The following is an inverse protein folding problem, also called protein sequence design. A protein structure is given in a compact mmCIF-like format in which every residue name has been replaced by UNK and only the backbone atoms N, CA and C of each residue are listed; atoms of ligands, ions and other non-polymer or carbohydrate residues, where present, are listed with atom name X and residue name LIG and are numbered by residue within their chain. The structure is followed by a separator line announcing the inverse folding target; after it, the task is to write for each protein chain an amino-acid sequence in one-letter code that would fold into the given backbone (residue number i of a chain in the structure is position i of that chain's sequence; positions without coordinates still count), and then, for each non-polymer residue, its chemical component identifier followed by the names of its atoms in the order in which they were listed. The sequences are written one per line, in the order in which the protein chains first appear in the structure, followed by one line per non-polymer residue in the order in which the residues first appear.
data_IF_230659951105
#
_entry.id   IF_230659951105
#
_cell.length_a   1.000
_cell.length_b   1.000
_cell.length_c   1.000
_cell.angle_alpha   90.00
_cell.angle_beta   90.00
_cell.angle_gamma   90.00
#
_symmetry.space_group_name_H-M   'P 1'
#
loop_
_entity.id
_entity.type
_entity.pdbx_description
1 polymer ?
#
# COMPACT_ATOMS: atom_id res chain seq x y z
N UNK A 1 -3.08 13.01 -3.52
CA UNK A 1 -1.83 12.02 -3.54
C UNK A 1 -1.14 12.80 -2.47
N UNK A 2 -0.38 11.75 -2.13
CA UNK A 2 0.30 12.00 -0.87
C UNK A 2 1.74 11.79 -0.94
N UNK A 3 2.81 12.23 -0.71
CA UNK A 3 4.32 12.09 -0.97
C UNK A 3 4.98 11.22 0.59
N UNK A 4 5.29 10.67 0.44
CA UNK A 4 6.24 9.54 1.71
C UNK A 4 7.67 9.18 1.17
N UNK A 5 8.23 9.49 2.57
CA UNK A 5 9.91 9.29 2.59
C UNK A 5 9.63 7.59 2.85
N UNK A 6 10.34 6.75 2.28
CA UNK A 6 10.62 5.54 2.47
C UNK A 6 11.51 5.04 3.55
N UNK A 7 12.20 6.02 4.43
CA UNK A 7 12.73 5.40 5.36
C UNK A 7 12.55 4.68 6.62
N UNK A 8 11.73 4.20 6.77
CA UNK A 8 11.03 3.35 7.56
C UNK A 8 9.54 3.17 7.44
N UNK A 9 9.31 1.77 8.14
CA UNK A 9 8.31 1.05 7.41
C UNK A 9 6.84 2.19 7.99
N UNK A 10 6.00 2.50 7.71
CA UNK A 10 5.00 3.35 7.56
C UNK A 10 3.64 2.96 7.55
N UNK A 11 2.44 3.28 8.20
CA UNK A 11 1.53 2.57 8.03
C UNK A 11 0.11 4.17 7.79
N UNK A 12 -0.75 4.10 6.78
CA UNK A 12 -1.97 5.29 6.54
C UNK A 12 -2.59 4.50 6.73
N UNK A 13 -3.88 5.02 7.13
CA UNK A 13 -5.31 4.95 7.58
C UNK A 13 -5.96 5.83 6.45
N UNK A 14 -7.23 5.13 5.97
CA UNK A 14 -8.18 6.08 5.27
C UNK A 14 -9.32 5.16 5.62
N UNK A 15 -10.84 5.68 5.71
CA UNK A 15 -12.03 5.19 5.71
C UNK A 15 -12.74 5.24 4.07
N UNK A 16 -13.47 4.09 3.75
CA UNK A 16 -14.12 4.20 2.57
C UNK A 16 -15.64 3.65 3.16
N UNK A 17 -16.56 4.13 2.70
CA UNK A 17 -18.32 3.75 3.06
C UNK A 17 -18.39 2.83 1.99
N UNK A 18 -18.24 3.28 0.43
CA UNK A 18 -19.11 3.07 -0.46
C UNK A 18 -18.53 1.63 -1.15
N UNK A 19 -19.58 0.87 -1.22
CA UNK A 19 -19.26 -0.32 -1.87
C UNK A 19 -18.63 -0.46 -3.09
N UNK A 20 -17.70 -1.24 -2.95
CA UNK A 20 -16.88 -0.95 -4.87
C UNK A 20 -14.94 -1.68 -4.96
N UNK A 21 -14.14 -1.02 -5.80
CA UNK A 21 -13.05 -1.50 -5.86
C UNK A 21 -12.22 -0.33 -5.36
N UNK A 22 -11.66 -0.54 -4.17
CA UNK A 22 -10.62 0.68 -3.83
C UNK A 22 -9.09 0.01 -4.89
N UNK A 23 -8.64 1.43 -5.51
CA UNK A 23 -7.08 1.10 -6.08
C UNK A 23 -6.28 1.95 -5.17
N UNK A 24 -5.58 1.30 -5.25
CA UNK A 24 -4.21 2.08 -4.72
C UNK A 24 -3.01 2.22 -5.81
N UNK A 25 -2.65 3.40 -6.08
CA UNK A 25 -1.69 3.81 -7.15
C UNK A 25 -0.43 3.86 -7.02
N UNK A 26 0.59 3.13 -6.71
CA UNK A 26 1.86 3.37 -5.81
C UNK A 26 2.54 4.15 -7.41
N UNK A 27 3.32 5.23 -6.78
CA UNK A 27 4.20 6.04 -7.74
C UNK A 27 5.54 6.37 -7.01
N UNK A 28 6.67 5.38 -8.11
CA UNK A 28 7.67 5.92 -7.47
C UNK A 28 8.76 7.14 -8.07
N UNK A 29 8.91 8.38 -7.36
CA UNK A 29 8.92 9.00 -7.76
C UNK A 29 10.58 9.22 -8.55
N UNK A 30 11.40 9.54 -9.22
CA UNK A 30 12.14 9.12 -10.42
C UNK A 30 13.83 9.55 -9.33
N UNK A 31 14.50 8.64 -8.83
CA UNK A 31 15.71 9.11 -8.63
C UNK A 31 15.97 8.32 -7.68
N UNK A 32 15.60 7.31 -7.14
CA UNK A 32 16.43 5.85 -6.19
C UNK A 32 16.68 4.80 -7.28
N UNK A 33 17.81 4.30 -8.06
CA UNK A 33 18.13 3.33 -8.64
C UNK A 33 17.56 2.37 -7.38
N UNK A 34 16.45 1.70 -8.03
CA UNK A 34 15.71 0.50 -7.17
C UNK A 34 16.77 -0.71 -6.38
N UNK A 35 16.99 -0.43 -5.27
CA UNK A 35 18.09 -1.07 -4.29
C UNK A 35 17.08 -1.79 -3.51
N UNK A 36 15.98 -1.04 -3.06
CA UNK A 36 15.08 -1.18 -2.16
C UNK A 36 13.91 -2.48 -2.48
N UNK A 37 14.08 -3.38 -2.37
CA UNK A 37 12.33 -4.44 -2.02
C UNK A 37 11.85 -3.57 -1.69
N UNK A 38 10.73 -2.69 -1.40
CA UNK A 38 9.45 -2.43 -0.69
C UNK A 38 8.44 -2.95 -1.11
N UNK A 39 7.73 -3.52 -0.03
CA UNK A 39 6.36 -4.43 0.00
C UNK A 39 5.43 -3.32 0.22
N UNK A 40 3.90 -3.47 -0.40
CA UNK A 40 2.79 -2.42 0.20
C UNK A 40 1.36 -3.36 0.72
N UNK A 41 1.11 -3.49 0.97
CA UNK A 41 -0.15 -3.86 1.41
C UNK A 41 -1.32 -3.26 1.86
N UNK A 42 -2.92 -3.66 1.46
CA UNK A 42 -3.95 -3.38 2.30
C UNK A 42 -4.44 -4.09 2.93
N UNK A 43 -4.35 -3.38 4.30
CA UNK A 43 -5.12 -4.07 5.50
C UNK A 43 -6.78 -3.45 6.00
N UNK A 44 -7.81 -4.45 6.68
CA UNK A 44 -8.14 -4.05 7.43
C UNK A 44 -7.80 -3.48 8.34
N UNK A 45 -8.85 -2.60 9.31
CA UNK A 45 -8.44 -2.33 10.23
C UNK A 45 -8.32 -3.31 11.25
N UNK A 46 -8.78 -4.97 11.37
CA UNK A 46 -8.27 -6.25 11.98
C UNK A 46 -7.03 -6.26 11.60
N UNK A 47 -6.15 -5.95 10.99
CA UNK A 47 -4.78 -6.20 10.72
C UNK A 47 -4.70 -7.72 9.54
N UNK A 48 -6.19 -8.03 9.35
CA UNK A 48 -6.14 -8.70 7.93
C UNK A 48 -5.73 -8.26 6.31
N UNK A 49 -4.51 -8.95 5.54
CA UNK A 49 -4.53 -8.16 4.92
C UNK A 49 -5.38 -8.65 3.17
N UNK A 50 -5.83 -7.73 3.17
CA UNK A 50 -6.16 -7.99 1.59
C UNK A 50 -6.25 -8.01 0.03
N UNK A 51 -4.78 -7.26 -0.13
CA UNK A 51 -3.76 -7.34 -0.77
C UNK A 51 -2.88 -6.63 -0.79
N UNK A 52 -1.40 -7.68 -1.36
CA UNK A 52 -0.28 -6.93 -1.41
C UNK A 52 0.50 -7.16 -2.89
N UNK A 53 1.93 -6.47 -3.18
CA UNK A 53 3.01 -6.12 -4.09
C UNK A 53 4.30 -5.62 -3.74
N UNK A 54 4.84 -6.52 -3.97
CA UNK A 54 6.46 -5.86 -4.24
C UNK A 54 6.91 -5.29 -5.50
N UNK A 55 7.65 -4.42 -5.22
CA UNK A 55 8.36 -3.17 -6.16
C UNK A 55 8.66 -3.90 -7.39
N UNK A 56 7.89 -3.93 -8.52
CA UNK A 56 8.47 -4.54 -9.70
C UNK A 56 8.43 -3.65 -11.25
N UNK A 57 8.12 -2.55 -10.64
CA UNK A 57 8.08 -1.09 -12.26
C UNK A 57 8.26 0.07 -11.38
N UNK A 58 7.89 0.73 -12.17
CA UNK A 58 7.80 2.48 -12.04
C UNK A 58 6.69 2.79 -11.58
N UNK A 59 5.54 2.25 -11.56
CA UNK A 59 4.39 2.20 -10.90
C UNK A 59 3.74 0.72 -10.60
N UNK A 60 3.10 0.85 -9.23
CA UNK A 60 2.38 -0.47 -8.83
C UNK A 60 0.91 -0.46 -8.71
N UNK A 61 -0.01 -1.01 -8.66
CA UNK A 61 -1.29 -0.52 -8.82
C UNK A 61 -1.85 -2.08 -7.49
N UNK A 62 -2.57 -2.32 -6.38
CA UNK A 62 -3.53 -2.81 -5.66
C UNK A 62 -4.55 -2.36 -6.05
N UNK A 63 -5.53 -3.86 -6.23
CA UNK A 63 -6.83 -3.60 -6.09
C UNK A 63 -7.86 -4.32 -5.18
N UNK A 64 -8.31 -3.75 -3.90
CA UNK A 64 -9.37 -4.77 -3.37
C UNK A 64 -11.02 -4.39 -3.19
N UNK A 65 -11.73 -5.31 -3.75
CA UNK A 65 -13.12 -4.90 -3.51
C UNK A 65 -13.58 -4.97 -2.23
N UNK A 66 -13.74 -4.08 -2.05
CA UNK A 66 -14.63 -3.07 -0.47
C UNK A 66 -16.30 -3.79 -0.79
N UNK A 67 -16.91 -5.08 0.32
CA UNK A 67 -17.87 -5.62 0.34
C UNK A 67 -18.89 -4.42 1.28
N UNK A 68 -18.35 -3.52 2.16
CA UNK A 68 -19.29 -2.73 3.08
C UNK A 68 -18.99 -3.23 4.35
N UNK A 69 -18.23 -4.27 4.46
CA UNK A 69 -18.61 -4.89 6.02
C UNK A 69 -17.34 -3.89 6.65
N UNK A 70 -15.97 -3.48 6.49
CA UNK A 70 -15.26 -3.30 6.82
C UNK A 70 -14.77 -1.06 6.22
N UNK A 71 -15.13 -0.05 6.98
CA UNK A 71 -15.12 0.87 6.59
C UNK A 71 -13.75 1.82 6.80
N UNK A 72 -12.63 0.82 7.49
CA UNK A 72 -11.67 1.59 7.80
C UNK A 72 -10.53 0.70 7.46
N UNK A 73 -9.47 1.38 6.89
CA UNK A 73 -8.39 0.48 5.89
C UNK A 73 -7.06 1.23 6.30
N UNK A 74 -5.97 0.07 6.53
CA UNK A 74 -4.79 0.34 6.73
C UNK A 74 -3.46 0.34 5.17
N UNK A 75 -2.90 1.14 4.59
CA UNK A 75 -1.86 0.69 3.83
C UNK A 75 -0.65 0.93 4.54
N UNK A 76 -0.20 -0.29 4.58
CA UNK A 76 1.79 -0.69 5.21
C UNK A 76 2.36 -0.66 4.19
N UNK A 77 3.55 0.17 4.59
CA UNK A 77 5.21 0.21 3.95
C UNK A 77 5.69 -0.48 4.34
N UNK A 78 6.21 -1.25 4.00
CA UNK A 78 7.15 -2.28 4.33
C UNK A 78 8.27 -2.08 3.58
N UNK A 79 9.99 -2.08 4.27
CA UNK A 79 11.20 -2.08 3.53
C UNK A 79 11.54 -4.04 3.80
N UNK A 80 11.85 -4.09 2.69
CA UNK A 80 12.69 -5.26 2.97
C UNK A 80 14.03 -5.00 3.35
N UNK A 81 14.61 -5.48 4.78
CA UNK A 81 15.54 -5.35 5.12
C UNK A 81 16.45 -6.76 5.11
N UNK A 82 16.91 -6.45 3.49
CA UNK A 82 17.58 -7.95 3.14
C UNK A 82 18.81 -8.44 4.57
N UNK A 83 18.72 -9.25 5.02
CA UNK A 83 19.73 -9.29 5.92
C UNK A 83 21.04 -9.83 5.35
#
# INVERSE_FOLDING_TARGET
YQKIAVSENTLFTFSNAFIGTITLVINYSDAYTVGFDAGYTILEEGGIELSFTETSAAVDILKVMHLGTANNYVVGVMLDVKD
#
